data_IF_616967269909
#
_entry.id   IF_616967269909
#
_cell.length_a   1.000
_cell.length_b   1.000
_cell.length_c   1.000
_cell.angle_alpha   90.00
_cell.angle_beta   90.00
_cell.angle_gamma   90.00
#
_symmetry.space_group_name_H-M   'P 1'
#
loop_
_entity.id
_entity.type
_entity.pdbx_description
1 polymer ?
#
# COMPACT_ATOMS: atom_id res chain seq x y z
N UNK A 1 5.93 7.48 -10.28
CA UNK A 1 4.48 7.61 -10.22
C UNK A 1 4.62 5.80 -8.97
N UNK A 2 4.47 6.43 -7.84
CA UNK A 2 4.42 5.46 -6.71
C UNK A 2 4.07 4.23 -6.81
N UNK A 3 4.61 2.83 -5.93
CA UNK A 3 4.44 2.07 -5.73
C UNK A 3 3.35 1.27 -6.15
N UNK A 4 2.23 1.61 -5.16
CA UNK A 4 0.80 1.21 -5.14
C UNK A 4 -0.02 2.24 -6.74
N UNK A 5 0.12 2.73 -7.15
CA UNK A 5 -0.11 2.71 -8.85
C UNK A 5 -0.10 1.76 -9.64
N UNK A 6 0.79 0.64 -9.34
CA UNK A 6 0.71 -0.31 -10.39
C UNK A 6 0.41 -2.02 -10.09
N UNK A 7 -0.53 -1.99 -9.05
CA UNK A 7 -1.16 -3.12 -9.09
C UNK A 7 -2.27 -3.00 -8.26
N UNK A 8 -3.12 -3.99 -7.90
CA UNK A 8 -4.59 -4.04 -7.39
C UNK A 8 -4.63 -5.41 -6.71
N UNK A 9 -5.60 -5.59 -5.81
CA UNK A 9 -5.84 -6.44 -5.00
C UNK A 9 -7.46 -5.90 -4.72
N UNK A 10 -8.13 -7.21 -4.93
CA UNK A 10 -9.34 -7.29 -3.95
C UNK A 10 -9.43 -7.15 -2.19
N UNK A 11 -9.86 -6.50 -1.50
CA UNK A 11 -9.76 -6.83 0.28
C UNK A 11 -10.44 -8.41 -0.02
N UNK A 12 -10.18 -9.15 1.17
CA UNK A 12 -10.56 -10.53 1.45
C UNK A 12 -12.23 -10.21 2.14
N UNK A 13 -13.12 -10.85 1.84
CA UNK A 13 -14.59 -10.81 1.90
C UNK A 13 -14.68 -12.42 3.13
N UNK A 14 -14.91 -12.16 4.26
CA UNK A 14 -15.80 -13.22 4.80
C UNK A 14 -17.49 -13.84 4.23
N UNK A 15 -17.89 -15.12 4.34
CA UNK A 15 -19.06 -15.84 3.82
C UNK A 15 -18.34 -16.17 2.41
N UNK A 16 -17.62 -16.46 1.88
CA UNK A 16 -17.53 -16.33 0.77
C UNK A 16 -17.52 -17.95 -0.02
N UNK A 17 -18.41 -18.25 -0.95
CA UNK A 17 -18.38 -19.69 -1.55
C UNK A 17 -17.39 -19.96 -2.33
N UNK A 18 -16.90 -21.38 -2.11
CA UNK A 18 -15.78 -21.96 -3.40
C UNK A 18 -16.35 -22.11 -4.20
N UNK A 19 -16.90 -21.53 -5.11
CA UNK A 19 -17.53 -21.75 -6.46
C UNK A 19 -17.49 -20.86 -7.28
N UNK A 20 -17.07 -21.46 -9.27
CA UNK A 20 -16.48 -20.37 -9.76
C UNK A 20 -18.01 -19.56 -10.23
N UNK A 21 -19.26 -20.01 -9.64
CA UNK A 21 -20.42 -19.23 -9.94
C UNK A 21 -20.26 -17.63 -8.78
N UNK A 22 -19.49 -17.85 -7.76
CA UNK A 22 -19.49 -16.58 -6.93
C UNK A 22 -18.40 -15.49 -7.52
N UNK A 23 -18.84 -14.68 -7.83
CA UNK A 23 -18.05 -13.42 -8.11
C UNK A 23 -17.29 -13.15 -7.29
N UNK A 24 -17.07 -12.97 -6.01
CA UNK A 24 -16.06 -12.92 -4.88
C UNK A 24 -15.17 -13.45 -5.01
N UNK A 25 -15.24 -15.29 -5.24
CA UNK A 25 -14.55 -15.92 -5.35
C UNK A 25 -13.53 -16.00 -6.27
N UNK A 26 -14.68 -15.48 -7.44
CA UNK A 26 -13.58 -15.74 -8.61
C UNK A 26 -12.01 -14.45 -9.03
N UNK A 27 -12.78 -13.43 -8.25
CA UNK A 27 -12.12 -11.98 -8.43
C UNK A 27 -10.92 -12.06 -7.13
N UNK A 28 -11.60 -12.64 -5.99
CA UNK A 28 -10.01 -12.78 -5.04
C UNK A 28 -8.77 -12.56 -5.64
N UNK A 29 -7.78 -11.96 -5.32
CA UNK A 29 -6.70 -12.26 -5.88
C UNK A 29 -6.33 -10.67 -6.21
N UNK A 30 -5.40 -10.86 -7.09
CA UNK A 30 -4.02 -9.94 -7.30
C UNK A 30 -3.82 -9.72 -8.24
N UNK A 31 -3.76 -8.05 -9.34
CA UNK A 31 -3.20 -7.61 -10.39
C UNK A 31 -2.46 -7.00 -10.31
N UNK A 32 -1.18 -7.42 -11.11
CA UNK A 32 0.27 -7.09 -10.35
C UNK A 32 0.80 -6.17 -12.01
N UNK A 33 0.76 -4.98 -12.20
CA UNK A 33 2.14 -4.49 -13.45
C UNK A 33 3.09 -5.35 -13.57
N UNK A 34 3.29 -6.14 -14.71
CA UNK A 34 4.26 -6.62 -14.97
C UNK A 34 5.96 -6.16 -15.14
N UNK A 35 5.57 -4.60 -15.42
CA UNK A 35 6.99 -3.81 -15.05
C UNK A 35 7.55 -3.90 -13.84
N UNK A 36 6.72 -3.95 -12.98
CA UNK A 36 6.85 -3.72 -11.23
C UNK A 36 7.66 -5.08 -11.11
N UNK A 37 7.83 -6.26 -11.54
CA UNK A 37 7.95 -7.22 -11.10
C UNK A 37 9.77 -7.24 -10.40
N UNK A 38 10.17 -7.93 -9.78
CA UNK A 38 11.73 -7.99 -9.37
C UNK A 38 12.41 -8.05 -10.69
N UNK A 39 13.09 -6.79 -11.15
CA UNK A 39 14.13 -7.32 -11.98
C UNK A 39 13.68 -6.69 -13.26
N UNK A 40 12.52 -6.27 -13.26
CA UNK A 40 11.44 -5.68 -14.25
C UNK A 40 12.39 -4.28 -14.76
N UNK A 41 11.32 -3.68 -15.99
CA UNK A 41 12.00 -2.34 -16.59
C UNK A 41 11.86 -1.39 -15.94
N UNK A 42 10.67 -1.11 -14.83
CA UNK A 42 10.60 0.00 -14.25
C UNK A 42 11.81 0.42 -13.25
N UNK A 43 12.08 1.40 -13.61
CA UNK A 43 13.18 2.19 -12.95
C UNK A 43 13.52 2.58 -11.51
N UNK A 44 12.32 2.31 -10.82
CA UNK A 44 12.74 2.91 -9.12
C UNK A 44 11.31 1.79 -8.87
N UNK A 45 10.40 1.22 -9.49
CA UNK A 45 9.55 -0.22 -8.57
C UNK A 45 9.92 -1.26 -9.06
N UNK A 46 11.29 -1.81 -9.28
CA UNK A 46 11.02 -3.44 -9.88
C UNK A 46 12.02 -4.21 -9.18
N UNK A 47 12.00 -4.01 -7.33
CA UNK A 47 11.81 -5.51 -6.27
C UNK A 47 11.20 -5.92 -6.21
N UNK A 48 9.81 -5.84 -6.83
CA UNK A 48 8.60 -6.00 -6.45
C UNK A 48 7.61 -6.07 -5.38
N UNK A 49 8.22 -5.01 -4.44
CA UNK A 49 7.40 -4.08 -3.71
C UNK A 49 5.72 -3.83 -3.60
N UNK A 50 5.22 -3.53 -4.87
CA UNK A 50 4.03 -3.54 -5.75
C UNK A 50 3.50 -4.75 -4.85
N UNK A 51 3.91 -5.91 -5.52
CA UNK A 51 3.42 -7.47 -4.88
C UNK A 51 2.79 -7.24 -3.00
N UNK A 52 4.17 -6.69 -2.80
CA UNK A 52 3.62 -6.84 -1.03
C UNK A 52 2.59 -5.73 -0.81
N UNK A 53 2.75 -4.81 -1.38
CA UNK A 53 1.44 -3.55 -0.85
C UNK A 53 -0.03 -4.05 -1.03
N UNK A 54 0.54 -4.37 -2.76
CA UNK A 54 -0.98 -5.10 -2.71
C UNK A 54 -1.41 -6.33 -1.96
N UNK A 55 -0.51 -7.25 -2.11
CA UNK A 55 -0.84 -8.18 -0.77
C UNK A 55 -1.14 -7.74 1.18
N UNK A 56 -0.73 -6.86 0.98
CA UNK A 56 -1.28 -5.97 2.38
C UNK A 56 -2.79 -5.66 2.29
N UNK A 57 -3.38 -4.96 1.16
CA UNK A 57 -4.66 -4.89 1.26
C UNK A 57 -5.26 -6.07 0.86
N UNK A 58 -4.72 -7.08 0.51
CA UNK A 58 -5.66 -8.22 0.51
C UNK A 58 -6.20 -9.00 1.55
N UNK A 59 -4.75 -8.61 2.58
CA UNK A 59 -4.89 -8.85 4.17
C UNK A 59 -5.80 -7.89 4.65
N UNK A 60 -6.38 -6.38 4.09
CA UNK A 60 -7.46 -5.31 4.79
C UNK A 60 -6.38 -4.18 5.48
N UNK A 61 -5.32 -4.27 5.01
CA UNK A 61 -4.22 -2.82 5.44
C UNK A 61 -4.73 -2.03 4.67
N UNK A 62 -4.91 -0.39 5.20
CA UNK A 62 -5.26 0.51 4.68
C UNK A 62 -4.06 1.60 4.31
N UNK A 63 -3.79 2.41 2.87
CA UNK A 63 -2.92 2.92 3.26
C UNK A 63 -2.60 3.96 4.63
N UNK A 64 -0.90 4.06 4.70
CA UNK A 64 -1.04 4.90 6.27
C UNK A 64 -1.25 6.25 6.03
N UNK A 65 -2.08 6.80 5.07
CA UNK A 65 -2.45 8.12 4.26
C UNK A 65 -3.62 7.98 4.18
N UNK A 66 -4.37 6.74 4.67
CA UNK A 66 -6.06 6.61 4.36
C UNK A 66 -7.12 7.48 4.74
N UNK A 67 -6.92 8.63 5.51
CA UNK A 67 -8.00 9.32 5.91
C UNK A 67 -7.37 10.98 5.40
N UNK A 68 -6.20 10.93 4.79
CA UNK A 68 -5.71 12.04 3.94
C UNK A 68 -5.90 13.58 4.96
N UNK A 69 -5.16 12.85 6.35
CA UNK A 69 -5.63 14.01 7.24
C UNK A 69 -4.42 13.80 8.56
N UNK A 70 -4.49 14.15 9.78
CA UNK A 70 -3.50 14.31 10.84
C UNK A 70 -4.90 13.99 11.37
N UNK A 71 -5.28 13.02 11.77
CA UNK A 71 -6.35 12.95 12.68
C UNK A 71 -5.62 11.31 13.61
N UNK A 72 -6.30 11.52 14.92
CA UNK A 72 -6.32 9.62 15.57
C UNK A 72 -6.40 8.44 15.10
N UNK A 73 -6.85 8.45 13.99
CA UNK A 73 -7.94 7.34 13.18
C UNK A 73 -6.97 7.01 12.22
N UNK A 74 -6.43 7.86 11.41
CA UNK A 74 -5.20 7.44 10.27
C UNK A 74 -5.53 5.83 9.98
N UNK A 75 -4.79 5.22 9.54
CA UNK A 75 -5.05 3.73 9.27
C UNK A 75 -5.77 2.11 9.96
N UNK A 76 -6.13 2.70 10.94
CA UNK A 76 -6.58 2.19 11.66
C UNK A 76 -5.99 1.39 12.71
N UNK A 77 -4.39 1.77 12.58
CA UNK A 77 -2.86 0.54 13.04
C UNK A 77 -2.32 1.92 14.07
N UNK A 78 -2.64 1.35 15.67
CA UNK A 78 -2.06 2.07 16.19
C UNK A 78 -0.77 2.52 16.24
N UNK A 79 0.17 1.74 15.78
CA UNK A 79 2.02 1.72 15.84
C UNK A 79 2.10 2.60 14.17
N UNK A 80 1.52 3.03 13.80
CA UNK A 80 1.39 3.46 11.94
C UNK A 80 1.38 5.15 12.66
N UNK A 81 2.44 5.89 12.33
CA UNK A 81 2.01 7.46 12.71
C UNK A 81 0.79 7.87 11.24
N UNK A 82 0.23 9.08 12.08
CA UNK A 82 -0.18 9.72 11.52
C UNK A 82 0.29 10.31 9.93
N UNK A 83 -0.65 10.14 9.12
CA UNK A 83 0.25 10.66 7.33
C UNK A 83 -0.81 11.21 6.85
N UNK A 84 -0.64 12.79 6.43
CA UNK A 84 -1.89 13.26 5.64
C UNK A 84 -1.61 13.16 3.69
N UNK A 85 -0.51 12.49 3.81
CA UNK A 85 -0.26 12.57 1.95
C UNK A 85 1.02 11.72 1.85
N UNK A 86 0.35 10.64 0.77
CA UNK A 86 1.42 9.76 0.05
C UNK A 86 3.10 10.25 0.03
N UNK A 87 4.11 9.09 0.55
CA UNK A 87 5.13 9.41 -0.14
C UNK A 87 5.57 9.29 -1.65
N UNK A 88 7.05 10.17 -2.79
CA UNK A 88 6.79 9.38 -3.64
C UNK A 88 8.26 9.67 -3.69
N UNK A 89 9.46 8.93 -4.47
CA UNK A 89 10.91 8.65 -4.28
C UNK A 89 11.13 8.10 -2.92
N UNK A 90 12.51 8.87 -2.68
CA UNK A 90 13.27 8.31 -1.71
C UNK A 90 14.05 9.20 -0.48
N UNK A 91 12.74 9.72 0.03
CA UNK A 91 13.49 11.10 1.04
C UNK A 91 13.94 10.52 1.93
N UNK A 92 14.86 10.94 2.17
CA UNK A 92 15.35 11.37 3.89
C UNK A 92 14.26 10.68 5.43
N UNK A 93 13.86 12.32 4.90
CA UNK A 93 12.87 12.00 5.79
C UNK A 93 11.35 13.00 5.74
N UNK A 94 10.48 12.48 6.17
CA UNK A 94 9.48 13.25 5.21
C UNK A 94 8.20 13.46 7.36
N UNK A 95 7.81 14.26 7.35
CA UNK A 95 6.41 14.74 8.29
C UNK A 95 5.39 15.71 7.60
N UNK A 96 4.33 14.98 7.64
CA UNK A 96 3.17 15.83 6.95
C UNK A 96 2.52 16.52 7.89
N UNK A 97 2.60 15.39 9.09
CA UNK A 97 1.50 15.63 10.38
C UNK A 97 2.09 16.57 11.81
N UNK A 98 3.22 17.42 11.22
CA UNK A 98 3.93 18.17 12.37
C UNK A 98 3.42 18.10 13.85
N UNK A 99 2.09 18.40 13.79
CA UNK A 99 1.67 18.48 15.36
C UNK A 99 1.68 17.21 16.35
N UNK A 100 1.13 16.03 15.47
CA UNK A 100 1.49 14.44 15.55
C UNK A 100 2.39 13.98 16.29
N UNK A 101 2.14 12.80 16.95
CA UNK A 101 3.90 12.07 17.37
C UNK A 101 3.96 11.30 16.27
N UNK A 102 5.05 11.31 15.93
CA UNK A 102 6.05 10.31 15.01
C UNK A 102 6.09 11.07 13.61
N UNK A 103 7.00 10.17 12.88
CA UNK A 103 7.06 10.77 11.49
C UNK A 103 6.63 9.66 10.29
N UNK A 104 6.39 10.54 8.93
CA UNK A 104 5.79 9.46 8.20
C UNK A 104 6.67 8.15 7.59
N UNK A 105 5.50 6.84 7.77
CA UNK A 105 6.15 5.79 8.06
C UNK A 105 6.84 5.56 6.66
N UNK A 106 8.11 6.52 5.96
CA UNK A 106 8.18 5.92 4.63
C UNK A 106 8.95 5.12 4.11
N UNK A 107 9.30 4.41 5.10
CA UNK A 107 9.59 2.94 4.66
C UNK A 107 8.95 1.88 4.93
N UNK A 108 7.43 1.85 5.23
CA UNK A 108 6.40 0.82 5.33
C UNK A 108 5.96 0.66 3.60
N UNK A 109 5.59 -0.53 3.73
CA UNK A 109 5.22 -0.96 2.24
C UNK A 109 3.67 -0.57 1.91
N UNK A 110 2.62 0.13 2.95
CA UNK A 110 1.20 0.67 2.82
C UNK A 110 1.37 2.27 2.19
N UNK A 111 2.79 2.72 2.25
CA UNK A 111 2.68 4.11 1.42
C UNK A 111 3.41 4.04 0.25
N UNK A 112 3.53 4.84 -0.24
CA UNK A 112 3.37 4.84 -1.90
C UNK A 112 4.93 5.41 -2.34
N UNK A 113 6.34 5.27 -1.20
CA UNK A 113 7.98 5.43 -1.70
C UNK A 113 8.05 4.64 -2.57
N UNK A 114 9.05 5.06 -3.28
CA UNK A 114 10.14 3.89 -4.51
C UNK A 114 10.41 2.31 -3.85
N UNK A 115 10.42 2.07 -4.47
CA UNK A 115 11.24 0.41 -4.39
C UNK A 115 12.56 1.10 -3.98
N UNK A 116 13.20 1.27 -4.91
CA UNK A 116 14.79 1.73 -4.79
C UNK A 116 15.31 2.55 -4.04
N UNK A 117 15.28 2.57 -2.79
CA UNK A 117 15.73 3.36 -1.96
C UNK A 117 17.35 3.45 -2.01
#
# INVERSE_FOLDING_TARGET
>A
MAVGAWGSCNVAKENVTASFDDIVFREDGCNINYLSLPGGPHPVVNLGYTAVHEAGHWFGLQHVFSTFACDDVGDTIDDTPATSEPTTGCPIRKDSCQDMPGLDPIHNFMDYSDDAW
#
